data_IF_297030538411
#
_entry.id   IF_297030538411
#
_cell.length_a   1.000
_cell.length_b   1.000
_cell.length_c   1.000
_cell.angle_alpha   90.00
_cell.angle_beta   90.00
_cell.angle_gamma   90.00
#
_symmetry.space_group_name_H-M   'P 1'
#
loop_
_entity.id
_entity.type
_entity.pdbx_description
1 polymer ?
#
# COMPACT_ATOMS: atom_id res chain seq x y z
N UNK A 1 -9.88 -25.15 -5.06
CA UNK A 1 -9.91 -23.57 -4.61
C UNK A 1 -9.74 -22.56 -5.83
N UNK A 2 -10.35 -21.80 -6.00
CA UNK A 2 -10.66 -21.07 -7.28
C UNK A 2 -9.72 -20.15 -7.16
N UNK A 3 -8.24 -19.80 -8.17
CA UNK A 3 -7.58 -18.89 -7.93
C UNK A 3 -8.14 -17.90 -8.14
N UNK A 4 -8.40 -17.00 -7.40
CA UNK A 4 -9.11 -15.28 -7.97
C UNK A 4 -8.05 -14.63 -8.03
N UNK A 5 -8.44 -14.39 -9.57
CA UNK A 5 -7.23 -13.05 -10.33
C UNK A 5 -7.24 -12.18 -9.31
N UNK A 6 -6.22 -11.48 -9.05
CA UNK A 6 -6.22 -10.05 -8.20
C UNK A 6 -6.11 -9.03 -9.36
N UNK A 7 -6.93 -8.34 -9.73
CA UNK A 7 -7.23 -6.87 -10.38
C UNK A 7 -6.49 -5.99 -9.92
N UNK A 8 -6.29 -4.84 -10.68
CA UNK A 8 -5.88 -3.35 -10.49
C UNK A 8 -7.05 -2.64 -9.75
N UNK A 9 -8.33 -2.96 -10.12
CA UNK A 9 -9.46 -2.46 -9.80
C UNK A 9 -10.01 -3.49 -8.27
N UNK A 10 -9.65 -4.18 -7.99
CA UNK A 10 -9.78 -4.58 -6.20
C UNK A 10 -8.83 -4.20 -5.27
N UNK A 11 -7.38 -3.86 -5.82
CA UNK A 11 -6.87 -2.89 -5.53
C UNK A 11 -6.90 -1.75 -4.36
N UNK A 12 -7.65 -1.13 -5.62
CA UNK A 12 -8.45 0.25 -5.47
C UNK A 12 -9.93 0.28 -4.71
N UNK A 13 -10.79 -0.41 -4.93
CA UNK A 13 -11.84 -1.43 -3.73
C UNK A 13 -11.92 -0.92 -2.71
N UNK A 14 -10.53 -2.51 -2.58
CA UNK A 14 -9.73 -2.72 -0.99
C UNK A 14 -9.17 -1.48 -0.19
N UNK A 15 -8.27 -0.53 -0.75
CA UNK A 15 -7.82 0.49 -0.12
C UNK A 15 -9.24 1.12 0.08
N UNK A 16 -9.98 2.11 -1.17
CA UNK A 16 -11.15 2.85 -0.68
C UNK A 16 -12.01 2.41 0.41
N UNK A 17 -12.09 1.24 0.76
CA UNK A 17 -13.00 0.83 1.95
C UNK A 17 -12.32 0.65 2.98
N UNK A 18 -10.90 0.75 3.11
CA UNK A 18 -9.91 0.76 4.04
C UNK A 18 -9.75 1.78 4.37
N UNK A 19 -10.08 3.23 3.98
CA UNK A 19 -9.65 4.44 4.01
C UNK A 19 -10.72 5.44 4.55
N UNK A 20 -12.08 4.91 4.36
CA UNK A 20 -13.31 4.99 4.27
C UNK A 20 -13.66 4.69 5.84
N UNK A 21 -13.07 3.18 6.25
CA UNK A 21 -13.22 2.75 7.48
C UNK A 21 -12.17 3.16 8.48
N UNK A 22 -11.54 3.80 8.31
CA UNK A 22 -10.40 4.18 9.25
C UNK A 22 -9.98 5.43 9.34
N UNK A 23 -10.32 6.62 8.78
CA UNK A 23 -10.66 7.82 8.15
C UNK A 23 -9.61 8.50 7.60
N UNK A 24 -8.71 7.81 6.62
CA UNK A 24 -7.51 8.02 5.71
C UNK A 24 -7.99 8.34 4.14
N UNK A 25 -6.91 9.16 3.78
CA UNK A 25 -6.86 9.26 2.61
C UNK A 25 -5.45 9.37 1.59
N UNK A 26 -5.49 8.99 0.10
CA UNK A 26 -4.88 9.20 -0.51
C UNK A 26 -5.05 9.41 -1.62
N UNK A 27 -4.03 9.66 -2.47
CA UNK A 27 -4.39 10.79 -3.63
C UNK A 27 -4.11 9.05 -4.30
N UNK A 28 -3.17 8.18 -5.19
CA UNK A 28 -2.83 7.10 -5.50
C UNK A 28 -2.54 5.87 -5.66
N UNK A 29 -2.68 5.25 -6.02
CA UNK A 29 -1.73 3.81 -6.17
C UNK A 29 -1.72 4.05 -7.50
N UNK A 30 0.09 3.39 -7.52
CA UNK A 30 0.65 3.20 -8.70
C UNK A 30 1.73 2.34 -8.36
N UNK A 31 1.71 1.20 -9.90
CA UNK A 31 2.50 0.14 -10.25
C UNK A 31 4.06 0.58 -9.99
N UNK A 32 4.80 0.25 -9.15
CA UNK A 32 6.32 0.32 -9.07
C UNK A 32 6.88 -0.58 -10.18
N UNK A 33 7.49 0.35 -10.95
CA UNK A 33 8.24 -0.22 -12.84
C UNK A 33 9.46 -0.31 -12.24
N UNK A 34 10.05 0.42 -11.25
CA UNK A 34 11.71 0.17 -11.33
C UNK A 34 12.56 -1.32 -11.50
N UNK A 35 13.30 -1.54 -12.68
CA UNK A 35 13.38 -2.65 -12.67
C UNK A 35 14.55 -2.86 -11.32
N UNK A 36 15.26 -2.00 -10.56
CA UNK A 36 16.25 -2.45 -9.56
C UNK A 36 15.25 -2.25 -8.27
N UNK A 37 13.74 -2.08 -8.02
CA UNK A 37 13.51 -2.07 -6.96
C UNK A 37 13.95 -2.56 -5.96
N UNK A 38 13.87 -2.50 -4.98
CA UNK A 38 14.58 -3.01 -2.92
C UNK A 38 13.25 -3.83 -2.29
N UNK A 39 12.29 -2.58 -2.51
CA UNK A 39 10.67 -3.64 -1.55
C UNK A 39 9.95 -3.43 -2.65
N UNK A 40 8.61 -4.16 -1.96
CA UNK A 40 7.39 -4.74 -2.51
C UNK A 40 6.42 -3.19 -2.77
N UNK A 41 6.56 -2.28 -1.82
CA UNK A 41 5.33 -1.10 -1.64
C UNK A 41 7.09 -0.28 -1.16
N UNK A 42 6.22 1.16 -1.44
CA UNK A 42 6.30 2.85 -1.15
C UNK A 42 4.98 3.33 -0.89
N UNK A 43 4.77 4.32 0.29
CA UNK A 43 4.22 5.26 0.54
C UNK A 43 5.06 6.61 0.54
N UNK A 44 4.65 7.80 -0.61
CA UNK A 44 5.97 8.90 -0.90
C UNK A 44 4.55 9.85 -0.33
N UNK A 45 5.03 11.00 -0.19
CA UNK A 45 4.57 12.26 -0.05
C UNK A 45 4.07 12.63 -2.09
N UNK A 46 3.10 13.44 -1.87
CA UNK A 46 3.08 13.78 -3.58
C UNK A 46 4.00 15.03 -3.80
N UNK A 47 3.92 14.95 -5.29
CA UNK A 47 4.77 16.18 -5.62
C UNK A 47 4.72 17.79 -5.27
N UNK A 48 3.72 17.80 -4.51
CA UNK A 48 3.96 19.10 -3.87
C UNK A 48 3.83 19.52 -2.48
N UNK A 49 4.23 18.30 -1.99
CA UNK A 49 4.63 18.37 -0.36
C UNK A 49 6.31 17.73 -0.67
N UNK A 50 6.72 17.33 -1.54
CA UNK A 50 8.37 17.64 -1.83
C UNK A 50 8.90 19.26 -2.43
N UNK A 51 9.79 19.23 -1.71
CA UNK A 51 10.74 20.93 -2.31
C UNK A 51 11.79 20.63 -2.36
N UNK A 52 12.55 21.02 -2.80
CA UNK A 52 14.19 21.03 -2.87
C UNK A 52 14.93 20.80 -1.45
N UNK A 53 14.03 21.77 -0.57
CA UNK A 53 14.82 21.47 0.68
C UNK A 53 13.75 20.66 2.09
N UNK A 54 12.59 20.38 1.89
CA UNK A 54 11.71 19.98 2.79
C UNK A 54 10.79 18.98 2.44
N UNK A 55 10.56 18.02 3.01
CA UNK A 55 9.58 17.05 2.86
C UNK A 55 8.38 16.75 4.11
N UNK A 56 7.36 17.46 3.57
CA UNK A 56 5.53 17.36 4.72
C UNK A 56 5.65 15.86 4.22
N UNK A 57 6.25 14.88 5.55
CA UNK A 57 5.87 13.26 4.82
C UNK A 57 4.74 13.21 5.83
N UNK A 58 4.20 13.58 6.71
CA UNK A 58 3.26 13.21 7.39
C UNK A 58 2.11 14.13 7.75
N UNK A 59 1.95 15.39 6.96
CA UNK A 59 0.71 15.71 6.90
C UNK A 59 0.33 15.63 5.43
N UNK A 60 1.07 15.71 4.20
CA UNK A 60 0.14 15.18 3.09
C UNK A 60 -0.77 13.86 2.85
N UNK A 61 -1.96 14.50 2.27
CA UNK A 61 -2.77 14.04 2.19
C UNK A 61 -3.40 12.99 0.91
N UNK A 62 -2.63 13.73 -0.01
CA UNK A 62 -2.33 13.18 -1.19
C UNK A 62 -1.19 12.56 -1.77
N UNK A 63 -1.04 11.31 -0.43
CA UNK A 63 0.35 10.30 -0.62
C UNK A 63 -0.06 9.17 -2.00
N UNK A 64 1.26 9.31 -2.52
CA UNK A 64 1.19 8.01 -3.60
C UNK A 64 1.66 6.63 -2.81
N UNK A 65 1.05 5.73 -2.85
CA UNK A 65 0.90 4.40 -2.88
C UNK A 65 2.01 3.70 -4.04
N UNK A 66 3.13 3.36 -3.76
CA UNK A 66 3.28 2.57 -5.10
C UNK A 66 3.56 0.70 -4.15
N UNK A 67 2.81 0.14 -5.45
CA UNK A 67 2.96 -1.69 -5.40
C UNK A 67 3.75 -2.05 -6.26
N UNK A 68 4.46 -3.10 -5.70
CA UNK A 68 5.39 -4.05 -7.43
C UNK A 68 4.20 -4.97 -7.52
N UNK A 69 4.02 -5.21 -8.79
CA UNK A 69 3.19 -6.25 -8.76
C UNK A 69 4.35 -7.79 -9.53
N UNK A 70 5.34 -7.57 -9.19
CA UNK A 70 6.50 -8.53 -9.58
C UNK A 70 7.48 -8.64 -8.54
N UNK A 71 8.14 -10.13 -8.93
CA UNK A 71 8.94 -10.51 -7.78
C UNK A 71 10.62 -9.35 -7.81
N UNK A 72 11.01 -9.42 -6.88
CA UNK A 72 12.48 -8.57 -6.85
C UNK A 72 13.29 -9.27 -7.39
N UNK A 73 13.81 -8.63 -8.23
CA UNK A 73 14.90 -9.62 -9.43
C UNK A 73 14.18 -9.94 -10.25
N UNK A 74 13.10 -10.39 -10.47
CA UNK A 74 12.65 -11.37 -11.41
C UNK A 74 10.90 -11.00 -12.18
N UNK A 75 11.47 -9.29 -12.70
CA UNK A 75 10.36 -8.55 -13.39
C UNK A 75 9.17 -9.44 -14.16
N UNK A 76 9.62 -10.54 -14.79
CA UNK A 76 8.43 -11.30 -15.15
C UNK A 76 7.78 -12.24 -14.26
N UNK A 77 7.91 -12.36 -12.99
CA UNK A 77 7.17 -13.53 -12.23
C UNK A 77 6.27 -12.52 -11.60
N UNK A 78 4.90 -12.92 -11.38
CA UNK A 78 4.15 -12.28 -10.72
C UNK A 78 4.47 -12.45 -9.29
N UNK A 79 4.08 -11.56 -8.41
CA UNK A 79 3.71 -11.85 -7.14
C UNK A 79 2.71 -12.62 -6.88
N UNK A 80 2.28 -13.45 -5.69
CA UNK A 80 1.07 -14.02 -4.93
C UNK A 80 0.17 -12.79 -4.54
N UNK A 81 -1.44 -12.61 -4.94
CA UNK A 81 -2.35 -11.82 -4.77
C UNK A 81 -1.89 -11.55 -3.33
N UNK A 82 -2.36 -12.68 -2.31
CA UNK A 82 -1.71 -11.95 -0.92
C UNK A 82 -0.51 -11.46 -0.28
N UNK A 83 0.83 -11.37 -1.29
CA UNK A 83 1.68 -11.04 -1.15
C UNK A 83 1.80 -9.04 -1.26
N UNK A 84 0.97 -8.66 -2.86
CA UNK A 84 0.64 -7.58 -2.89
C UNK A 84 -0.63 -6.94 -1.90
N UNK A 85 -1.62 -7.67 -1.56
CA UNK A 85 -2.14 -7.73 -0.25
C UNK A 85 -1.84 -6.85 0.83
N UNK A 86 -0.85 -7.67 1.52
CA UNK A 86 -0.24 -7.24 2.65
C UNK A 86 0.59 -6.17 2.37
N UNK A 87 1.02 -5.95 1.56
CA UNK A 87 2.20 -4.90 0.86
C UNK A 87 1.05 -3.72 0.71
N UNK A 88 -0.09 -3.65 0.66
CA UNK A 88 -1.02 -2.95 0.44
C UNK A 88 -1.17 -2.20 1.73
N UNK A 89 -1.55 -3.08 2.36
CA UNK A 89 -2.04 -2.96 4.25
C UNK A 89 -0.92 -1.71 4.67
N UNK A 90 0.32 -2.60 4.46
CA UNK A 90 1.36 -1.95 4.95
C UNK A 90 1.57 -0.29 4.50
N UNK A 91 1.47 -0.56 3.15
CA UNK A 91 1.68 0.82 2.53
C UNK A 91 0.33 2.00 2.72
N UNK A 92 -1.10 1.50 3.21
CA UNK A 92 -2.45 2.16 3.75
C UNK A 92 -1.75 2.66 5.15
N UNK A 93 -1.26 1.66 6.05
CA UNK A 93 -1.07 2.29 8.09
C UNK A 93 0.24 3.11 7.79
N UNK A 94 1.09 3.46 6.60
CA UNK A 94 1.91 4.70 6.62
C UNK A 94 1.08 6.22 6.27
N UNK A 95 -0.61 6.01 5.93
CA UNK A 95 -0.63 7.10 5.68
C UNK A 95 -1.09 7.61 7.27
N UNK A 96 -0.79 6.79 8.12
CA UNK A 96 -1.33 7.37 9.68
C UNK A 96 -0.13 7.81 10.32
N UNK A 97 0.46 6.45 10.24
CA UNK A 97 1.85 6.19 11.19
C UNK A 97 3.49 5.89 10.18
N UNK A 98 4.04 7.09 10.40
CA UNK A 98 4.96 7.33 9.18
C UNK A 98 5.97 5.82 9.47
N UNK A 99 6.51 5.78 10.74
CA UNK A 99 7.65 5.10 11.15
C UNK A 99 7.04 3.79 11.74
N UNK A 100 7.84 2.73 11.06
CA UNK A 100 7.18 1.14 11.61
C UNK A 100 7.75 0.86 13.27
N UNK A 101 7.06 2.01 14.58
CA UNK A 101 7.06 1.30 15.42
C UNK A 101 5.73 0.48 15.81
N UNK A 102 5.65 0.12 17.08
CA UNK A 102 4.80 -0.47 17.80
C UNK A 102 3.14 -0.70 17.01
N UNK A 103 2.82 1.04 17.28
CA UNK A 103 1.86 2.02 16.94
C UNK A 103 1.28 1.32 15.15
N UNK A 104 2.46 1.83 14.73
CA UNK A 104 2.41 1.19 12.90
C UNK A 104 2.12 -0.28 13.11
N UNK A 105 2.85 -1.54 14.10
CA UNK A 105 2.32 -3.15 13.45
C UNK A 105 0.92 -3.07 14.02
N UNK A 106 0.32 -2.69 15.46
CA UNK A 106 -0.99 -2.82 15.55
C UNK A 106 -1.96 -1.89 14.35
N UNK A 107 -1.47 -1.42 13.57
CA UNK A 107 -2.58 -0.37 12.63
C UNK A 107 -2.48 -1.25 11.36
N UNK A 108 -1.06 -1.43 11.47
CA UNK A 108 -0.99 -2.41 10.47
C UNK A 108 -2.13 -4.22 10.04
N UNK A 109 -2.39 -4.34 11.54
CA UNK A 109 -3.12 -5.37 11.90
C UNK A 109 -4.57 -5.43 11.85
N UNK A 110 -4.84 -3.92 12.41
CA UNK A 110 -6.16 -4.24 12.42
C UNK A 110 -6.57 -3.72 11.09
N UNK A 111 -6.16 -3.10 9.90
CA UNK A 111 -6.01 -3.32 8.70
C UNK A 111 -6.34 -4.45 8.00
N UNK A 112 -5.24 -5.50 8.21
CA UNK A 112 -5.19 -6.36 7.84
C UNK A 112 -6.44 -7.59 7.91
N UNK A 113 -6.94 -7.08 9.55
CA UNK A 113 -7.92 -8.04 10.25
C UNK A 113 -9.56 -7.45 9.01
N UNK A 114 -9.67 -6.15 9.28
CA UNK A 114 -10.75 -5.74 8.44
C UNK A 114 -10.74 -5.79 6.48
N UNK A 115 -9.61 -6.20 6.03
CA UNK A 115 -9.31 -6.77 4.73
C UNK A 115 -9.53 -8.31 4.79
N UNK A 116 -9.46 -9.43 5.60
CA UNK A 116 -10.00 -10.76 5.79
C UNK A 116 -11.20 -10.39 6.06
N UNK A 117 -11.90 -9.66 7.18
CA UNK A 117 -13.75 -9.43 7.14
C UNK A 117 -14.23 -9.40 5.53
N UNK A 118 -13.60 -8.27 4.64
CA UNK A 118 -14.18 -8.33 3.57
C UNK A 118 -13.51 -9.46 2.21
N UNK A 119 -13.35 -10.33 2.93
CA UNK A 119 -13.29 -11.83 2.04
C UNK A 119 -11.99 -11.39 1.49
N UNK A 120 -11.09 -11.10 1.49
CA UNK A 120 -9.62 -10.91 1.02
C UNK A 120 -8.49 -12.00 1.82
N UNK A 121 -7.63 -12.75 1.00
CA UNK A 121 -6.50 -13.53 1.75
C UNK A 121 -5.17 -12.48 1.94
N UNK A 122 -5.33 -12.01 3.03
CA UNK A 122 -3.82 -11.17 3.81
C UNK A 122 -3.00 -11.61 4.60
#
# INVERSE_FOLDING_TARGET
MSSTILLWKDMHEVADKVCTRFGLTYGKIMPETKKLARHHGACWPCKKCIDAEHIDEKNCSEKIIYLRLHQLNKPRVALAGKTILRTLAHELAHLREWGHGRTFDEFEEEISEFMRELGYEV
#
